data_IF_230034864305
#
_entry.id   IF_230034864305
#
_cell.length_a   1.000
_cell.length_b   1.000
_cell.length_c   1.000
_cell.angle_alpha   90.00
_cell.angle_beta   90.00
_cell.angle_gamma   90.00
#
_symmetry.space_group_name_H-M   'P 1'
#
loop_
_entity.id
_entity.type
_entity.pdbx_description
1 polymer ?
#
# COMPACT_ATOMS: atom_id res chain seq x y z
N UNK A 1 4.39 13.76 2.95
CA UNK A 1 3.12 13.50 3.67
C UNK A 1 2.78 12.02 3.89
N UNK A 2 3.04 10.99 5.14
CA UNK A 2 2.97 9.82 4.79
C UNK A 2 1.96 9.69 5.84
N UNK A 3 0.98 8.68 5.30
CA UNK A 3 -0.19 7.93 5.97
C UNK A 3 0.03 6.93 6.29
N UNK A 4 -0.43 6.11 7.47
CA UNK A 4 -0.49 4.82 8.05
C UNK A 4 -1.93 4.87 7.99
N UNK A 5 -2.56 3.88 7.15
CA UNK A 5 -4.35 3.47 7.78
C UNK A 5 -4.26 2.07 8.00
N UNK A 6 -5.14 1.67 8.66
CA UNK A 6 -5.39 0.22 9.12
C UNK A 6 -6.94 -0.43 8.79
N UNK A 7 -7.07 -1.28 8.40
CA UNK A 7 -8.66 -1.76 8.39
C UNK A 7 -8.77 -2.50 9.30
N UNK A 8 -10.29 -2.24 10.52
CA UNK A 8 -10.76 -3.05 11.70
C UNK A 8 -11.63 -4.51 10.88
N UNK A 9 -12.01 -5.35 11.75
CA UNK A 9 -12.87 -6.52 11.53
C UNK A 9 -14.32 -5.85 11.07
N UNK A 10 -14.96 -4.73 10.99
CA UNK A 10 -15.80 -4.38 10.60
C UNK A 10 -15.41 -3.47 8.99
N UNK A 11 -14.36 -3.64 8.23
CA UNK A 11 -14.09 -3.47 7.24
C UNK A 11 -13.97 -1.30 7.07
N UNK A 12 -13.48 -1.09 8.10
CA UNK A 12 -13.39 0.36 8.45
C UNK A 12 -12.11 0.91 8.59
N UNK A 13 -11.64 1.77 7.85
CA UNK A 13 -10.57 2.24 7.56
C UNK A 13 -10.20 3.25 8.40
N UNK A 14 -8.91 3.73 9.34
CA UNK A 14 -8.34 4.12 10.13
C UNK A 14 -7.79 4.87 10.07
N UNK A 15 -7.21 5.68 10.82
CA UNK A 15 -5.74 6.24 10.87
C UNK A 15 -4.56 5.73 11.68
N UNK A 16 -3.54 5.06 11.86
CA UNK A 16 -2.67 4.96 12.94
C UNK A 16 -1.34 5.89 12.46
N UNK A 17 -0.49 6.32 12.05
CA UNK A 17 0.05 7.19 12.17
C UNK A 17 -0.15 8.38 10.63
N UNK A 18 0.69 9.50 11.05
CA UNK A 18 1.42 10.58 10.05
C UNK A 18 2.08 10.56 10.10
N UNK A 19 3.04 11.02 9.30
CA UNK A 19 4.63 11.73 9.01
C UNK A 19 4.95 12.32 8.46
N UNK A 20 5.64 13.37 8.35
CA UNK A 20 6.35 14.31 7.41
C UNK A 20 7.24 14.20 6.79
N UNK A 21 7.90 14.03 5.56
CA UNK A 21 10.12 13.79 5.18
C UNK A 21 9.53 14.49 3.95
N UNK A 22 10.64 14.49 3.54
CA UNK A 22 11.41 15.73 2.25
C UNK A 22 10.51 15.04 1.04
N UNK A 23 10.69 13.79 0.55
CA UNK A 23 10.51 13.38 -0.44
C UNK A 23 9.63 11.84 -0.12
N UNK A 24 9.24 11.09 -1.41
CA UNK A 24 9.32 9.56 -1.21
C UNK A 24 10.85 8.97 -1.48
N UNK A 25 11.68 9.10 -0.80
CA UNK A 25 12.97 8.79 -0.76
C UNK A 25 13.04 7.65 0.56
N UNK A 26 14.04 7.09 0.14
CA UNK A 26 14.83 5.34 1.37
C UNK A 26 14.89 5.99 2.44
N UNK A 27 15.36 7.32 3.02
CA UNK A 27 15.98 7.63 4.40
C UNK A 27 13.98 8.05 4.50
N UNK A 28 13.20 8.79 4.49
CA UNK A 28 12.23 9.44 4.48
C UNK A 28 11.07 8.26 4.82
N UNK A 29 11.10 7.36 4.38
CA UNK A 29 10.56 5.91 4.38
C UNK A 29 11.12 5.50 5.04
N UNK A 30 12.58 5.43 5.53
CA UNK A 30 12.78 4.53 6.94
C UNK A 30 12.75 4.63 7.72
N UNK A 31 12.89 6.57 8.31
CA UNK A 31 12.38 6.86 9.14
C UNK A 31 11.08 6.96 9.82
N UNK A 32 9.95 6.82 8.62
CA UNK A 32 8.49 6.34 8.97
C UNK A 32 8.03 5.25 9.24
N UNK A 33 8.80 4.57 8.83
CA UNK A 33 8.45 3.07 8.98
C UNK A 33 8.57 2.45 10.07
N UNK A 34 9.98 2.47 10.87
CA UNK A 34 10.81 2.79 11.90
C UNK A 34 9.96 3.42 13.16
N UNK A 35 9.27 4.61 13.28
CA UNK A 35 8.11 5.15 13.91
C UNK A 35 7.10 4.41 14.07
N UNK A 36 6.75 3.94 12.76
CA UNK A 36 5.94 2.97 12.84
C UNK A 36 5.51 2.02 13.89
N UNK A 37 6.92 1.03 13.37
CA UNK A 37 7.62 0.01 14.10
C UNK A 37 7.23 0.21 15.43
N UNK A 38 8.03 0.92 15.84
CA UNK A 38 7.82 1.60 17.43
C UNK A 38 5.90 1.62 17.78
N UNK A 39 5.54 2.09 17.13
CA UNK A 39 4.20 2.43 17.53
C UNK A 39 3.51 0.87 18.15
N UNK A 40 3.42 0.16 16.68
CA UNK A 40 2.56 -0.71 16.09
C UNK A 40 3.11 -2.15 16.73
N UNK A 41 4.46 -2.01 16.83
CA UNK A 41 5.30 -3.25 17.43
C UNK A 41 4.90 -4.23 16.81
N UNK A 42 4.98 -5.38 17.22
CA UNK A 42 5.13 -6.76 16.11
C UNK A 42 4.05 -7.31 15.74
N UNK A 43 3.05 -7.69 15.09
CA UNK A 43 1.71 -7.98 14.38
C UNK A 43 2.10 -9.26 13.51
N UNK A 44 1.18 -10.65 13.98
CA UNK A 44 1.90 -11.49 13.28
C UNK A 44 1.00 -11.18 11.75
N UNK A 45 1.43 -12.04 10.87
CA UNK A 45 0.64 -11.97 9.40
C UNK A 45 0.15 -10.23 8.83
N UNK A 46 1.20 -9.58 9.34
CA UNK A 46 0.91 -8.38 8.92
C UNK A 46 1.20 -8.19 7.54
N UNK A 47 0.02 -7.24 6.67
CA UNK A 47 0.10 -7.16 5.58
C UNK A 47 -0.05 -5.17 5.12
N UNK A 48 1.10 -4.87 4.18
CA UNK A 48 1.30 -3.66 4.31
C UNK A 48 0.56 -3.22 2.33
N UNK A 49 -0.32 -2.50 2.35
CA UNK A 49 -0.37 -2.42 0.82
C UNK A 49 0.10 -0.82 0.66
N UNK A 50 0.95 -0.53 -0.49
CA UNK A 50 0.99 1.11 -0.46
C UNK A 50 1.35 1.04 -2.12
N UNK A 51 1.66 2.44 -2.51
CA UNK A 51 2.07 2.57 -4.10
C UNK A 51 3.38 1.95 -4.36
N UNK A 52 3.32 1.73 -5.51
CA UNK A 52 4.93 1.08 -6.15
C UNK A 52 6.21 1.90 -6.51
N UNK A 53 5.96 2.66 -5.48
CA UNK A 53 7.33 3.52 -5.22
C UNK A 53 8.73 2.31 -4.89
N UNK A 54 9.87 1.78 -5.61
CA UNK A 54 10.78 1.42 -4.86
C UNK A 54 11.03 1.31 -3.70
N UNK A 55 11.41 2.82 -3.26
CA UNK A 55 11.83 3.31 -1.91
C UNK A 55 10.82 2.57 -1.32
N UNK A 56 9.76 2.60 -0.73
CA UNK A 56 8.60 1.82 -0.22
C UNK A 56 8.77 0.29 -0.14
N UNK A 57 9.02 -0.04 -1.08
CA UNK A 57 9.05 -1.78 -0.87
C UNK A 57 10.90 -1.92 -0.78
N UNK A 58 11.50 -1.03 -0.77
CA UNK A 58 13.05 -1.21 -0.09
C UNK A 58 12.74 -0.89 1.47
N UNK A 59 12.49 -0.63 1.79
CA UNK A 59 12.25 0.16 3.70
C UNK A 59 11.25 -0.86 3.97
N UNK A 60 10.23 -1.24 3.34
CA UNK A 60 8.87 -2.39 4.11
C UNK A 60 10.03 -3.29 4.33
N UNK A 61 10.30 -3.78 3.24
CA UNK A 61 11.10 -5.28 3.22
C UNK A 61 12.23 -4.77 4.69
N UNK A 62 12.95 -4.15 4.61
CA UNK A 62 13.94 -3.77 5.77
C UNK A 62 13.87 -3.73 6.95
N UNK A 63 12.21 -2.79 7.38
CA UNK A 63 11.96 -2.24 8.84
C UNK A 63 10.61 -3.74 9.33
N UNK A 64 10.31 -4.18 8.23
CA UNK A 64 9.36 -5.30 8.78
C UNK A 64 9.63 -6.35 7.68
N UNK A 65 10.73 -7.41 7.30
CA UNK A 65 11.00 -8.34 7.26
C UNK A 65 10.07 -9.44 7.11
N UNK A 66 9.29 -10.05 8.02
CA UNK A 66 8.07 -11.00 8.10
C UNK A 66 6.92 -10.51 7.40
N UNK A 67 6.34 -8.91 7.28
CA UNK A 67 5.18 -8.66 6.53
C UNK A 67 4.80 -9.39 5.34
N UNK A 68 4.23 -9.33 4.84
CA UNK A 68 3.65 -9.51 3.63
C UNK A 68 3.28 -8.12 2.76
N UNK A 69 3.50 -7.89 1.52
CA UNK A 69 3.74 -6.81 0.78
C UNK A 69 3.26 -6.97 -0.31
N UNK A 70 1.86 -5.59 -0.93
CA UNK A 70 1.22 -6.08 -1.81
C UNK A 70 1.03 -4.33 -2.47
N UNK A 71 1.05 -4.69 -3.40
CA UNK A 71 0.72 -3.01 -4.20
C UNK A 71 -0.81 -2.85 -4.07
N UNK A 72 -1.05 -1.46 -3.53
CA UNK A 72 -2.19 -0.57 -3.76
C UNK A 72 -3.26 -1.04 -5.34
N UNK A 73 -4.12 -1.67 -5.55
CA UNK A 73 -4.53 -1.51 -6.68
C UNK A 73 -5.07 -0.37 -7.36
N UNK A 74 -5.61 0.73 -6.30
CA UNK A 74 -6.06 1.88 -6.59
C UNK A 74 -5.12 2.79 -7.50
N UNK A 75 -3.66 2.84 -6.85
CA UNK A 75 -2.27 3.66 -7.35
C UNK A 75 -2.19 2.59 -8.68
N UNK A 76 -1.95 1.51 -8.50
CA UNK A 76 -1.67 0.60 -9.93
C UNK A 76 -2.43 1.27 -11.29
N UNK A 77 -4.02 1.16 -10.88
CA UNK A 77 -4.73 2.08 -11.75
C UNK A 77 -4.61 2.92 -12.29
N UNK A 78 -4.33 4.44 -10.91
CA UNK A 78 -4.23 5.19 -11.44
C UNK A 78 -3.00 5.47 -12.05
N UNK A 79 -2.08 5.05 -12.24
CA UNK A 79 -0.72 5.17 -12.55
C UNK A 79 -0.95 4.65 -14.21
N UNK A 80 -1.38 3.68 -14.13
CA UNK A 80 -1.75 2.86 -15.78
C UNK A 80 -3.02 4.17 -16.57
N UNK A 81 -3.95 4.64 -16.00
CA UNK A 81 -4.58 5.74 -16.51
C UNK A 81 -3.77 7.07 -16.44
N UNK A 82 -3.39 7.32 -16.19
CA UNK A 82 -1.96 8.50 -16.53
C UNK A 82 -1.08 8.13 -17.44
N UNK A 83 -0.29 6.79 -17.54
CA UNK A 83 0.58 6.74 -18.60
C UNK A 83 0.18 6.49 -20.38
N UNK A 84 -1.07 5.78 -20.07
CA UNK A 84 -1.66 5.18 -20.99
C UNK A 84 -3.34 6.35 -21.33
N UNK A 85 -3.66 7.43 -20.71
CA UNK A 85 -4.25 8.48 -21.27
C UNK A 85 -5.70 7.71 -20.80
N UNK A 86 -5.96 6.57 -20.22
CA UNK A 86 -7.24 5.83 -20.11
C UNK A 86 -8.03 6.64 -19.68
N UNK A 87 -9.34 6.71 -20.20
CA UNK A 87 -10.44 7.54 -19.31
C UNK A 87 -11.30 6.71 -18.48
N UNK A 88 -11.95 5.55 -18.55
CA UNK A 88 -12.51 4.91 -17.73
C UNK A 88 -12.07 3.31 -17.65
N UNK A 89 -11.91 3.13 -16.02
CA UNK A 89 -10.76 1.71 -15.78
C UNK A 89 -11.57 1.00 -14.60
N UNK A 90 -12.64 1.78 -13.86
CA UNK A 90 -13.21 1.27 -12.58
C UNK A 90 -13.77 0.23 -12.43
N UNK A 91 -14.42 -0.09 -13.57
CA UNK A 91 -15.69 -1.43 -13.66
C UNK A 91 -13.90 -2.73 -13.97
N UNK A 92 -13.28 -2.44 -15.12
CA UNK A 92 -12.36 -3.65 -14.95
C UNK A 92 -11.44 -4.11 -13.88
N UNK A 93 -10.94 -2.54 -13.38
CA UNK A 93 -10.35 -3.06 -11.88
C UNK A 93 -11.13 -3.43 -10.82
N UNK A 94 -12.42 -3.08 -10.70
CA UNK A 94 -13.53 -3.59 -9.34
C UNK A 94 -12.98 -5.37 -9.82
N UNK A 95 -13.49 -5.31 -10.70
CA UNK A 95 -13.94 -7.42 -11.55
C UNK A 95 -12.39 -7.61 -11.10
N UNK A 96 -11.15 -7.08 -11.48
CA UNK A 96 -10.27 -7.61 -11.95
C UNK A 96 -9.24 -7.59 -10.29
N UNK A 97 -9.28 -6.89 -9.49
CA UNK A 97 -8.82 -6.99 -8.37
C UNK A 97 -9.48 -7.39 -6.97
N UNK A 98 -11.31 -8.10 -7.86
CA UNK A 98 -11.97 -8.75 -6.98
C UNK A 98 -11.88 -10.45 -7.22
N UNK A 99 -11.67 -10.78 -8.27
CA UNK A 99 -11.38 -11.78 -8.87
C UNK A 99 -9.86 -13.00 -8.38
N UNK A 100 -9.86 -14.32 -8.09
CA UNK A 100 -9.39 -14.87 -7.68
C UNK A 100 -8.11 -15.71 -8.75
N UNK A 101 -9.42 -16.07 -9.78
CA UNK A 101 -9.23 -16.75 -10.86
C UNK A 101 -9.26 -15.72 -12.34
N UNK A 102 -9.11 -16.45 -13.34
CA UNK A 102 -10.13 -16.34 -14.42
C UNK A 102 -11.00 -16.39 -15.09
N UNK A 103 -12.29 -17.35 -14.07
CA UNK A 103 -13.44 -17.57 -14.72
C UNK A 103 -13.95 -16.93 -13.63
N UNK A 104 -13.54 -16.02 -12.92
CA UNK A 104 -14.50 -15.45 -11.80
C UNK A 104 -14.44 -13.66 -12.43
N UNK A 105 -13.45 -13.62 -12.93
CA UNK A 105 -12.82 -12.03 -13.75
C UNK A 105 -13.83 -12.44 -15.03
N UNK A 106 -14.34 -13.70 -15.86
CA UNK A 106 -14.72 -13.73 -16.93
C UNK A 106 -16.49 -13.51 -16.69
#
# INVERSE_FOLDING_TARGET
>A
MFVATAQDGNEQIYSIAFGYGDSENNLSWEWFLDCLKCAIGHIDDLVFISDRHASIETEISKVFPYATHTMCCWHFFENIKRQYHIKDVVEIMDKATRAYTELEYN
#
